data_IF_084243606689
#
_entry.id   IF_084243606689
#
_cell.length_a   1.000
_cell.length_b   1.000
_cell.length_c   1.000
_cell.angle_alpha   90.00
_cell.angle_beta   90.00
_cell.angle_gamma   90.00
#
_symmetry.space_group_name_H-M   'P 1'
#
loop_
_entity.id
_entity.type
_entity.pdbx_description
1 polymer ?
#
# COMPACT_ATOMS: atom_id res chain seq x y z
N UNK A 1 -56.63 -14.55 -27.20
CA UNK A 1 -58.01 -14.64 -26.38
C UNK A 1 -57.16 -14.16 -24.93
N UNK A 2 -56.89 -12.77 -24.46
CA UNK A 2 -57.96 -12.02 -23.99
C UNK A 2 -58.72 -12.99 -22.62
N UNK A 3 -58.95 -12.88 -21.51
CA UNK A 3 -59.24 -11.62 -20.60
C UNK A 3 -58.14 -11.73 -19.07
N UNK A 4 -57.55 -10.75 -18.57
CA UNK A 4 -58.01 -9.95 -17.60
C UNK A 4 -58.66 -10.92 -16.18
N UNK A 5 -58.78 -10.59 -14.58
CA UNK A 5 -58.18 -9.55 -13.89
C UNK A 5 -57.65 -9.94 -12.56
N UNK A 6 -57.07 -9.02 -11.63
CA UNK A 6 -57.28 -9.57 -10.28
C UNK A 6 -55.97 -8.90 -9.87
N UNK A 7 -56.77 -8.10 -8.86
CA UNK A 7 -56.05 -6.81 -8.52
C UNK A 7 -55.70 -6.98 -6.99
N UNK A 8 -54.50 -6.98 -5.86
CA UNK A 8 -54.46 -6.78 -4.87
C UNK A 8 -53.53 -5.86 -4.20
N UNK A 9 -54.85 -4.72 -3.18
CA UNK A 9 -53.78 -3.08 -2.56
C UNK A 9 -52.76 -4.17 -1.37
N UNK A 10 -52.26 -3.55 -1.19
CA UNK A 10 -51.04 -4.09 0.12
C UNK A 10 -50.23 -2.81 0.37
N UNK A 11 -50.45 -1.38 1.04
CA UNK A 11 -49.43 -0.53 1.10
C UNK A 11 -48.19 -1.16 2.17
N UNK A 12 -46.99 -0.46 1.51
CA UNK A 12 -45.74 -0.79 1.92
C UNK A 12 -45.50 0.39 2.07
N UNK A 13 -45.29 1.41 3.16
CA UNK A 13 -44.16 2.62 3.11
C UNK A 13 -43.03 2.46 2.39
N UNK A 14 -42.04 2.99 1.66
CA UNK A 14 -41.30 2.92 0.63
C UNK A 14 -40.62 3.94 1.57
N UNK A 15 -39.68 4.18 2.40
CA UNK A 15 -38.64 4.69 2.66
C UNK A 15 -37.55 5.33 1.29
N UNK A 16 -37.76 6.15 0.37
CA UNK A 16 -36.38 6.36 -0.29
C UNK A 16 -35.59 7.23 -0.03
N UNK A 17 -34.52 6.21 0.46
CA UNK A 17 -33.55 6.80 1.10
C UNK A 17 -33.13 7.49 -0.59
N UNK A 18 -32.54 8.39 -1.08
CA UNK A 18 -32.15 9.08 -2.19
C UNK A 18 -30.75 9.38 -1.76
N UNK A 19 -30.04 8.16 -2.28
CA UNK A 19 -28.74 8.50 -2.92
C UNK A 19 -28.65 9.33 -3.72
N UNK A 20 -27.75 10.44 -3.43
CA UNK A 20 -27.41 11.33 -3.92
C UNK A 20 -26.56 11.23 -5.68
N UNK A 21 -27.30 11.37 -6.07
CA UNK A 21 -26.20 11.38 -7.91
C UNK A 21 -26.05 12.79 -8.30
N UNK A 22 -25.07 12.73 -7.67
CA UNK A 22 -24.40 14.61 -8.13
C UNK A 22 -24.52 14.43 -9.20
N UNK A 23 -24.93 15.25 -10.09
CA UNK A 23 -25.45 15.43 -11.44
C UNK A 23 -24.43 16.43 -11.70
N UNK A 24 -23.44 16.89 -12.94
CA UNK A 24 -22.60 17.04 -12.90
C UNK A 24 -23.32 18.45 -13.29
N UNK A 25 -23.01 19.80 -12.75
CA UNK A 25 -23.18 21.06 -13.75
C UNK A 25 -22.26 21.47 -15.17
N UNK A 26 -22.94 21.95 -15.72
CA UNK A 26 -22.38 22.18 -17.06
C UNK A 26 -21.06 23.48 -16.98
N UNK A 27 -20.13 23.17 -17.70
CA UNK A 27 -18.88 24.16 -17.72
C UNK A 27 -19.36 25.37 -18.53
N UNK A 28 -19.53 26.14 -17.46
CA UNK A 28 -19.31 27.32 -17.66
C UNK A 28 -18.02 27.93 -18.28
N UNK A 29 -17.93 28.43 -19.80
CA UNK A 29 -16.63 28.67 -20.65
C UNK A 29 -15.98 29.97 -19.96
N UNK A 30 -15.52 30.60 -19.36
CA UNK A 30 -14.93 31.76 -18.71
C UNK A 30 -14.11 32.19 -20.16
N UNK A 31 -15.05 33.24 -20.92
CA UNK A 31 -14.18 33.88 -21.89
C UNK A 31 -13.18 35.07 -20.81
N UNK A 32 -12.22 35.83 -21.48
CA UNK A 32 -11.94 36.91 -20.93
C UNK A 32 -12.68 37.98 -21.69
N UNK A 33 -13.28 39.10 -20.66
CA UNK A 33 -13.95 39.89 -20.95
C UNK A 33 -14.38 41.30 -19.84
N UNK A 34 -14.40 40.45 -18.69
CA UNK A 34 -14.17 42.07 -17.68
C UNK A 34 -13.32 43.21 -17.02
N UNK A 35 -12.00 43.11 -18.01
CA UNK A 35 -11.27 43.88 -17.43
C UNK A 35 -10.36 45.03 -18.91
N UNK A 36 -11.13 44.32 -19.81
CA UNK A 36 -10.74 45.20 -21.16
C UNK A 36 -11.70 46.93 -21.31
N UNK A 37 -13.16 47.05 -20.79
CA UNK A 37 -13.89 47.93 -20.56
C UNK A 37 -13.77 49.00 -19.87
N UNK A 38 -12.78 49.30 -19.10
CA UNK A 38 -12.69 49.98 -17.95
C UNK A 38 -11.20 51.13 -18.51
N UNK A 39 -10.27 50.28 -19.21
CA UNK A 39 -9.41 51.09 -19.81
C UNK A 39 -9.44 52.08 -21.44
N UNK A 40 -10.86 51.49 -21.75
CA UNK A 40 -10.49 51.97 -23.01
C UNK A 40 -12.05 53.08 -23.50
N UNK A 41 -11.71 54.44 -22.79
CA UNK A 41 -13.34 55.22 -22.96
C UNK A 41 -13.61 55.61 -24.47
N UNK A 42 -14.68 54.61 -25.28
CA UNK A 42 -15.59 54.60 -26.25
C UNK A 42 -16.11 53.81 -26.14
N UNK A 43 -17.09 54.12 -26.16
CA UNK A 43 -19.20 53.61 -26.81
C UNK A 43 -19.17 52.07 -26.30
N UNK A 44 -20.06 51.38 -25.88
CA UNK A 44 -20.35 50.60 -25.76
C UNK A 44 -22.03 50.31 -25.50
N UNK A 45 -22.59 49.82 -27.15
CA UNK A 45 -23.89 49.72 -27.33
C UNK A 45 -25.09 49.17 -26.56
N UNK A 46 -25.77 50.13 -26.33
CA UNK A 46 -26.92 49.34 -25.54
C UNK A 46 -27.80 48.75 -26.04
N UNK A 47 -28.64 47.54 -25.46
CA UNK A 47 -29.42 46.57 -25.80
C UNK A 47 -29.65 45.16 -25.65
N UNK A 48 -30.35 44.65 -24.41
CA UNK A 48 -30.57 43.47 -23.76
C UNK A 48 -31.37 43.41 -22.47
N UNK A 49 -32.25 43.63 -22.43
CA UNK A 49 -32.86 43.17 -20.80
C UNK A 49 -32.76 41.75 -20.01
N UNK A 50 -31.74 41.99 -19.12
CA UNK A 50 -32.62 40.57 -18.20
C UNK A 50 -31.93 41.28 -16.74
N UNK A 51 -33.43 41.09 -15.94
CA UNK A 51 -33.45 41.54 -14.25
C UNK A 51 -32.36 41.94 -13.59
N UNK A 52 -32.29 42.62 -13.20
CA UNK A 52 -31.66 43.60 -12.07
C UNK A 52 -32.52 42.97 -10.54
N UNK A 53 -31.77 42.25 -10.39
CA UNK A 53 -31.45 41.95 -8.78
C UNK A 53 -31.01 42.90 -7.90
N UNK A 54 -31.52 43.64 -7.14
CA UNK A 54 -31.05 44.41 -6.39
C UNK A 54 -30.83 44.24 -5.02
N UNK A 55 -29.74 43.59 -4.30
CA UNK A 55 -29.78 43.25 -3.34
C UNK A 55 -28.96 44.26 -2.38
N UNK A 56 -30.04 44.70 -1.51
CA UNK A 56 -30.04 46.13 -0.74
C UNK A 56 -28.73 46.10 0.06
N UNK A 57 -27.99 47.15 -0.36
CA UNK A 57 -26.88 47.22 0.86
C UNK A 57 -27.22 48.31 2.10
N UNK A 58 -27.69 47.43 3.46
CA UNK A 58 -28.10 47.98 4.59
C UNK A 58 -27.50 47.63 5.66
N UNK A 59 -26.17 47.66 6.17
CA UNK A 59 -26.24 47.89 7.54
C UNK A 59 -24.08 49.16 7.33
N UNK A 60 -24.54 50.04 8.29
CA UNK A 60 -22.99 50.83 9.01
C UNK A 60 -21.92 49.74 9.11
N UNK A 61 -20.58 49.65 8.75
CA UNK A 61 -20.06 48.95 9.21
C UNK A 61 -18.99 49.95 10.33
N UNK A 62 -19.27 49.76 11.05
CA UNK A 62 -18.46 50.27 12.39
C UNK A 62 -17.43 49.02 12.44
N UNK A 63 -16.36 49.46 12.45
CA UNK A 63 -14.75 48.54 12.15
C UNK A 63 -14.44 48.13 11.47
N UNK A 64 -13.97 49.03 10.27
CA UNK A 64 -13.16 48.61 8.73
C UNK A 64 -11.91 48.13 9.79
N UNK A 65 -12.17 46.67 9.91
CA UNK A 65 -11.06 45.38 9.71
C UNK A 65 -9.61 45.66 8.59
N UNK A 66 -8.74 45.10 8.83
CA UNK A 66 -7.71 45.49 7.88
C UNK A 66 -7.78 44.93 6.51
N UNK A 67 -8.90 43.85 6.55
CA UNK A 67 -8.86 42.96 5.57
C UNK A 67 -9.73 43.34 4.09
N UNK A 68 -10.11 44.53 4.13
CA UNK A 68 -11.18 45.24 3.09
C UNK A 68 -9.99 46.09 1.85
N UNK A 69 -9.07 45.99 2.46
CA UNK A 69 -7.87 46.89 1.58
C UNK A 69 -7.82 45.74 0.50
N UNK A 70 -8.21 45.41 -1.10
CA UNK A 70 -8.06 44.30 -2.20
C UNK A 70 -6.25 44.42 -2.20
N UNK A 71 -5.61 45.56 -1.98
CA UNK A 71 -3.76 45.41 -2.32
C UNK A 71 -3.64 44.91 -1.02
N UNK A 72 -3.76 44.52 0.18
CA UNK A 72 -3.49 44.56 1.66
C UNK A 72 -3.23 43.05 1.61
N UNK A 73 -4.33 42.56 0.98
CA UNK A 73 -4.27 40.85 1.06
C UNK A 73 -3.48 39.97 0.19
N UNK A 74 -3.22 40.73 -0.52
CA UNK A 74 -2.66 40.33 -1.94
C UNK A 74 -0.81 40.27 -1.08
N UNK A 75 -0.44 41.01 0.02
CA UNK A 75 0.95 40.93 0.22
C UNK A 75 0.73 40.10 1.56
N UNK A 76 -0.09 40.31 2.15
CA UNK A 76 -0.22 39.94 3.99
C UNK A 76 -1.44 39.29 4.16
N UNK A 77 -1.22 37.62 4.00
CA UNK A 77 -2.19 36.84 4.39
C UNK A 77 -1.86 35.25 4.09
N UNK A 78 -2.90 34.43 5.19
CA UNK A 78 -2.67 33.10 4.52
C UNK A 78 -3.10 32.50 3.73
N UNK A 79 -2.73 31.56 2.75
CA UNK A 79 -3.35 30.53 1.89
C UNK A 79 -4.86 30.35 2.10
N UNK A 80 -5.41 29.54 1.78
CA UNK A 80 -7.07 28.54 2.15
C UNK A 80 -6.76 27.24 2.05
N UNK A 81 -6.62 26.90 3.15
CA UNK A 81 -7.08 25.12 3.08
C UNK A 81 -8.28 24.79 2.07
N UNK A 82 -7.45 23.76 1.47
CA UNK A 82 -8.30 22.86 0.56
C UNK A 82 -9.75 22.46 1.44
N UNK A 83 -10.94 22.24 0.62
CA UNK A 83 -12.29 21.73 1.72
C UNK A 83 -12.45 20.79 1.31
N UNK A 84 -12.76 19.96 2.22
CA UNK A 84 -13.76 19.02 1.60
C UNK A 84 -14.99 18.36 0.95
N UNK A 85 -14.80 17.51 -0.44
CA UNK A 85 -15.56 16.79 -1.19
C UNK A 85 -14.71 17.73 -2.69
N UNK A 86 -13.73 18.60 -2.85
CA UNK A 86 -12.49 19.07 -3.65
C UNK A 86 -12.32 17.68 -4.92
N UNK A 87 -12.11 17.95 -5.44
CA UNK A 87 -11.81 17.43 -6.92
C UNK A 87 -10.51 17.89 -7.43
N UNK A 88 -9.28 17.09 -8.16
CA UNK A 88 -8.61 17.79 -8.43
C UNK A 88 -7.74 18.84 -7.82
N UNK A 89 -7.43 19.68 -8.83
CA UNK A 89 -6.44 21.36 -8.77
C UNK A 89 -7.50 22.00 -7.52
N UNK A 90 -8.35 21.74 -7.39
CA UNK A 90 -9.16 22.18 -5.78
C UNK A 90 -8.60 21.61 -4.76
N UNK A 91 -8.43 20.64 -4.59
CA UNK A 91 -7.61 19.68 -3.30
C UNK A 91 -6.26 20.28 -3.21
N UNK A 92 -5.73 21.40 -3.94
CA UNK A 92 -4.78 22.01 -3.20
C UNK A 92 -4.70 23.05 -2.11
N UNK A 93 -4.13 23.57 -1.39
CA UNK A 93 -3.54 24.29 -0.60
C UNK A 93 -3.43 25.31 -1.40
N UNK A 94 -4.06 26.49 -0.75
CA UNK A 94 -3.77 27.95 -1.47
C UNK A 94 -2.87 28.87 -1.16
N UNK A 95 -2.09 29.41 -1.69
CA UNK A 95 -0.86 30.53 -1.33
C UNK A 95 -1.22 31.60 -0.82
N UNK A 96 -0.05 31.82 0.66
CA UNK A 96 -0.11 32.83 1.59
C UNK A 96 -0.12 33.82 0.12
N UNK A 97 -0.02 35.11 1.38
CA UNK A 97 0.37 36.35 0.35
C UNK A 97 1.55 36.67 0.08
N UNK A 98 1.90 37.19 -1.52
CA UNK A 98 3.52 37.76 -1.37
C UNK A 98 4.27 38.02 -0.38
N UNK A 99 4.10 38.92 0.45
CA UNK A 99 5.10 39.12 1.94
C UNK A 99 4.89 38.08 2.76
N UNK A 100 3.80 38.35 3.11
CA UNK A 100 3.85 37.27 4.55
C UNK A 100 2.44 36.30 4.66
N UNK A 101 2.61 34.92 5.53
CA UNK A 101 1.33 34.38 5.89
C UNK A 101 2.18 32.77 5.36
N UNK A 102 0.89 32.43 5.82
CA UNK A 102 1.03 30.83 5.76
C UNK A 102 0.38 29.82 4.58
N UNK A 103 1.57 28.87 3.97
CA UNK A 103 0.00 28.21 3.12
C UNK A 103 -0.66 27.64 3.57
N UNK A 104 -1.66 27.23 2.83
CA UNK A 104 -3.04 26.29 3.27
C UNK A 104 -2.67 24.77 2.93
N UNK A 105 -3.01 23.85 3.83
CA UNK A 105 -3.08 23.19 3.66
C UNK A 105 -3.81 21.67 2.38
N UNK A 106 -3.17 21.08 1.55
CA UNK A 106 -3.96 20.19 0.64
C UNK A 106 -4.56 19.16 1.48
N UNK A 107 -5.81 18.88 0.12
CA UNK A 107 -6.63 17.28 0.92
C UNK A 107 -6.60 16.66 -0.37
N UNK A 108 -7.16 15.10 0.43
CA UNK A 108 -7.00 13.98 -0.82
C UNK A 108 -6.26 14.14 -2.09
N UNK A 109 -4.68 13.93 -1.56
CA UNK A 109 -3.62 14.03 -2.33
C UNK A 109 -3.19 15.25 -2.87
N UNK A 110 -3.80 16.51 -2.55
CA UNK A 110 -3.61 17.90 -3.25
C UNK A 110 -2.62 18.06 -2.86
N UNK A 111 -1.27 19.17 -3.10
CA UNK A 111 -0.32 19.66 -2.32
C UNK A 111 -0.98 21.21 -1.48
N UNK A 112 0.31 21.00 -0.75
CA UNK A 112 -0.22 22.29 0.16
C UNK A 112 0.58 23.53 -0.44
N UNK A 113 -0.05 24.74 0.16
CA UNK A 113 0.32 25.78 -0.58
C UNK A 113 1.49 26.54 -0.18
N UNK A 114 2.27 27.19 -1.11
CA UNK A 114 3.64 28.00 -0.64
C UNK A 114 3.15 29.13 0.73
N UNK A 115 4.18 29.05 1.61
CA UNK A 115 4.64 30.70 2.40
C UNK A 115 4.76 31.86 1.48
N UNK A 116 4.24 33.14 2.36
CA UNK A 116 4.93 34.32 1.95
C UNK A 116 6.62 34.23 1.91
N UNK A 117 6.89 35.54 0.92
CA UNK A 117 8.18 35.63 0.18
C UNK A 117 9.16 35.54 1.72
N UNK A 118 8.85 36.80 2.84
CA UNK A 118 9.50 36.96 3.75
C UNK A 118 9.61 36.29 4.76
N UNK A 119 8.12 36.16 5.32
CA UNK A 119 7.77 35.16 6.28
C UNK A 119 6.50 33.98 6.01
N UNK A 120 6.81 32.54 6.37
CA UNK A 120 5.50 31.83 5.90
C UNK A 120 5.92 30.44 6.41
N UNK A 121 5.15 29.71 6.56
CA UNK A 121 5.15 27.87 6.39
C UNK A 121 4.49 27.70 5.18
N UNK A 122 5.04 26.96 4.53
CA UNK A 122 4.74 26.45 3.89
C UNK A 122 3.36 24.99 4.17
N UNK A 123 2.30 25.30 3.52
CA UNK A 123 1.12 24.24 3.96
C UNK A 123 1.33 22.94 3.68
N UNK A 124 1.00 21.84 4.73
CA UNK A 124 1.30 20.36 4.23
C UNK A 124 0.22 20.36 2.89
N UNK A 125 0.70 18.74 2.55
CA UNK A 125 -0.07 17.76 1.71
C UNK A 125 -0.78 17.14 1.90
N UNK A 126 -1.83 16.89 1.66
CA UNK A 126 -3.29 16.20 1.56
C UNK A 126 -2.57 14.77 1.81
N UNK A 127 -3.36 14.00 2.65
CA UNK A 127 -3.14 12.56 2.45
C UNK A 127 -3.91 12.13 1.55
N UNK A 128 -3.22 10.80 0.38
CA UNK A 128 -3.51 9.88 -0.96
C UNK A 128 -5.20 9.41 -0.57
N UNK A 129 -5.96 9.26 -1.39
CA UNK A 129 -7.07 9.02 -1.12
C UNK A 129 -6.68 7.69 -0.88
N UNK A 130 -8.00 6.74 -0.07
CA UNK A 130 -7.58 5.01 -0.59
C UNK A 130 -8.19 4.85 -1.64
N UNK A 131 -7.83 3.62 -2.19
CA UNK A 131 -8.47 2.57 -2.83
C UNK A 131 -9.58 2.46 -2.79
N UNK A 132 -10.27 1.89 -4.10
CA UNK A 132 -11.72 1.49 -3.67
C UNK A 132 -11.59 -0.22 -3.83
N UNK A 133 -12.51 -1.14 -3.18
CA UNK A 133 -12.26 -2.28 -3.19
C UNK A 133 -13.21 -3.09 -4.41
N UNK A 134 -12.77 -3.48 -4.55
CA UNK A 134 -12.83 -4.72 -6.19
C UNK A 134 -15.06 -4.96 -5.32
N UNK A 135 -15.89 -4.85 -6.40
CA UNK A 135 -17.08 -4.56 -6.17
C UNK A 135 -18.26 -6.21 -6.42
N UNK A 136 -17.14 -6.57 -7.83
CA UNK A 136 -17.83 -7.63 -8.54
C UNK A 136 -17.07 -8.54 -8.01
N UNK A 137 -17.68 -9.71 -7.96
CA UNK A 137 -16.79 -10.96 -8.06
C UNK A 137 -15.14 -11.13 -9.09
N UNK A 138 -13.89 -11.32 -7.98
CA UNK A 138 -13.09 -11.54 -9.44
C UNK A 138 -12.35 -9.93 -9.30
N UNK A 139 -12.68 -8.93 -9.47
CA UNK A 139 -12.47 -7.69 -9.32
C UNK A 139 -11.29 -7.10 -9.06
N UNK A 140 -10.43 -6.65 -9.53
CA UNK A 140 -9.25 -6.28 -8.78
C UNK A 140 -9.61 -4.77 -7.65
N UNK A 141 -8.91 -4.73 -6.31
CA UNK A 141 -8.78 -3.84 -6.00
C UNK A 141 -8.16 -2.09 -6.55
N UNK A 142 -8.93 -1.10 -6.02
CA UNK A 142 -8.44 0.38 -6.89
C UNK A 142 -7.11 0.26 -6.28
N UNK A 143 -5.98 1.47 -6.93
CA UNK A 143 -4.63 1.57 -6.14
C UNK A 143 -5.47 2.83 -5.15
N UNK A 144 -4.46 3.02 -4.63
CA UNK A 144 -4.19 4.39 -3.09
C UNK A 144 -3.91 4.87 -4.10
N UNK A 145 -4.30 6.76 -3.81
CA UNK A 145 -3.82 8.07 -4.33
C UNK A 145 -2.77 8.12 -3.63
N UNK A 146 -1.64 8.65 -4.42
CA UNK A 146 -0.65 9.46 -3.77
C UNK A 146 -1.15 10.03 -2.97
N UNK A 147 0.10 10.70 -1.99
CA UNK A 147 0.17 11.72 -0.88
C UNK A 147 0.42 12.97 -1.61
N UNK A 148 -0.08 14.46 -1.15
CA UNK A 148 0.26 15.94 -1.65
C UNK A 148 1.21 15.76 -1.45
N UNK A 149 2.36 16.81 -2.29
CA UNK A 149 3.41 17.41 -1.63
C UNK A 149 2.91 18.32 -1.17
N UNK A 150 3.91 18.64 0.24
CA UNK A 150 4.13 19.82 1.01
C UNK A 150 4.35 21.37 0.51
N UNK A 151 4.30 22.45 0.53
CA UNK A 151 4.29 23.62 0.03
C UNK A 151 6.07 24.14 0.35
N UNK A 152 6.20 24.94 -0.37
CA UNK A 152 7.17 25.36 -0.05
C UNK A 152 7.01 26.14 0.91
N UNK A 153 8.29 26.70 2.21
CA UNK A 153 7.99 27.75 2.94
C UNK A 153 8.76 28.92 2.50
N UNK A 154 8.55 30.36 3.04
CA UNK A 154 8.81 31.37 2.45
C UNK A 154 10.40 31.93 2.46
N UNK A 155 11.28 32.30 1.46
CA UNK A 155 12.11 32.47 0.98
C UNK A 155 12.81 32.46 1.82
N UNK A 156 12.87 33.92 2.64
CA UNK A 156 13.95 34.26 4.16
C UNK A 156 13.81 33.19 4.87
N UNK A 157 12.44 33.37 5.58
CA UNK A 157 12.61 32.68 6.97
C UNK A 157 11.07 31.43 6.93
N UNK A 158 11.02 30.09 7.03
CA UNK A 158 9.99 29.51 6.43
C UNK A 158 10.51 27.71 6.57
N UNK A 159 9.53 27.59 7.17
CA UNK A 159 9.52 25.76 6.91
C UNK A 159 8.73 25.53 5.82
N UNK A 160 9.58 24.46 5.44
CA UNK A 160 8.77 23.68 4.48
C UNK A 160 7.38 22.82 4.31
N UNK A 161 6.23 22.78 4.08
CA UNK A 161 5.18 22.00 4.39
C UNK A 161 5.65 20.28 4.69
N UNK A 162 5.14 19.44 5.09
CA UNK A 162 5.02 18.05 5.16
C UNK A 162 4.65 17.58 3.93
N UNK A 163 5.05 16.36 3.44
CA UNK A 163 3.85 15.78 2.03
C UNK A 163 2.97 14.72 2.81
N UNK A 164 1.71 14.90 1.97
CA UNK A 164 0.92 14.03 2.70
C UNK A 164 1.22 12.37 2.82
N UNK A 165 0.82 11.59 3.34
CA UNK A 165 0.84 9.93 2.88
C UNK A 165 0.25 9.27 2.00
N UNK A 166 0.56 8.68 1.94
CA UNK A 166 0.15 7.48 0.37
C UNK A 166 -1.47 6.97 1.05
N UNK A 167 -2.21 7.01 -0.02
CA UNK A 167 -3.83 6.02 0.65
C UNK A 167 -3.47 4.62 0.66
N UNK A 168 -4.09 3.68 1.10
CA UNK A 168 -3.68 2.57 1.24
C UNK A 168 -4.57 1.73 -0.01
N UNK A 169 -3.96 0.85 -0.38
CA UNK A 169 -4.45 -0.11 -1.73
C UNK A 169 -6.14 -0.59 -1.45
N UNK A 170 -7.05 -0.49 -2.16
CA UNK A 170 -8.12 -1.14 -2.37
C UNK A 170 -8.56 -2.52 -2.02
N UNK A 171 -9.09 -3.88 -1.54
CA UNK A 171 -9.08 -4.98 -1.44
C UNK A 171 -9.80 -5.81 -2.74
N UNK A 172 -8.95 -6.63 -2.86
CA UNK A 172 -10.05 -7.56 -4.36
C UNK A 172 -10.84 -8.33 -4.07
N UNK A 173 -11.79 -8.33 -4.52
CA UNK A 173 -12.78 -8.98 -4.65
C UNK A 173 -12.98 -10.80 -4.59
N UNK A 174 -13.32 -11.00 -3.42
CA UNK A 174 -13.56 -12.56 -3.66
C UNK A 174 -14.34 -13.38 -5.33
N UNK A 175 -13.54 -14.00 -5.46
CA UNK A 175 -14.02 -15.07 -6.81
C UNK A 175 -15.90 -15.46 -6.54
N UNK A 176 -16.82 -15.51 -7.31
CA UNK A 176 -17.71 -15.85 -7.55
C UNK A 176 -17.65 -17.44 -7.95
N UNK A 177 -18.73 -17.89 -7.54
CA UNK A 177 -19.79 -19.44 -8.56
C UNK A 177 -20.29 -19.08 -9.47
N UNK A 178 -19.56 -19.03 -10.92
CA UNK A 178 -19.99 -18.81 -12.25
C UNK A 178 -20.84 -19.85 -12.68
N UNK A 179 -20.70 -21.27 -11.99
CA UNK A 179 -21.78 -22.30 -12.09
C UNK A 179 -21.15 -23.62 -11.50
N UNK A 180 -21.93 -24.73 -10.78
CA UNK A 180 -21.34 -25.67 -9.81
C UNK A 180 -20.52 -26.24 -9.87
N UNK A 181 -20.04 -26.25 -10.94
CA UNK A 181 -18.56 -26.87 -11.83
C UNK A 181 -17.18 -26.00 -12.05
N UNK A 182 -17.75 -24.66 -12.10
CA UNK A 182 -16.88 -23.62 -12.21
C UNK A 182 -16.37 -21.94 -11.19
N UNK A 183 -15.64 -21.96 -10.71
CA UNK A 183 -15.59 -20.86 -9.96
C UNK A 183 -14.39 -20.25 -10.25
N UNK A 184 -14.18 -18.53 -9.90
CA UNK A 184 -13.74 -17.69 -10.36
C UNK A 184 -12.33 -17.83 -9.63
N UNK A 185 -11.29 -17.09 -9.68
CA UNK A 185 -10.61 -16.30 -8.80
C UNK A 185 -11.11 -15.42 -8.36
N UNK A 186 -10.48 -15.18 -7.00
CA UNK A 186 -10.24 -13.71 -6.48
C UNK A 186 -9.42 -12.64 -6.99
N UNK A 187 -9.78 -11.05 -7.32
CA UNK A 187 -9.28 -10.10 -7.54
C UNK A 187 -8.46 -9.84 -6.85
N UNK A 188 -7.02 -9.08 -7.29
CA UNK A 188 -5.98 -8.78 -6.96
C UNK A 188 -6.20 -7.35 -5.75
N UNK A 189 -5.20 -7.27 -4.88
CA UNK A 189 -5.55 -6.09 -4.03
C UNK A 189 -4.59 -5.09 -5.02
N UNK A 190 -5.51 -3.65 -4.40
CA UNK A 190 -4.87 -2.71 -5.28
C UNK A 190 -3.45 -1.69 -4.42
N UNK A 191 -2.22 -1.98 -5.55
CA UNK A 191 -1.22 -1.05 -5.04
C UNK A 191 -1.69 0.09 -3.77
N UNK A 192 -0.45 0.22 -2.88
CA UNK A 192 -0.65 1.54 -1.73
C UNK A 192 -0.25 2.77 -2.88
N UNK A 193 -0.27 4.06 -2.45
CA UNK A 193 -0.31 5.43 -3.56
C UNK A 193 0.93 5.66 -2.07
N UNK A 194 2.14 5.88 -3.19
CA UNK A 194 3.09 6.82 -3.00
C UNK A 194 3.29 8.30 -1.87
N UNK A 195 4.22 8.46 -0.66
CA UNK A 195 4.11 9.43 -0.05
C UNK A 195 4.33 11.08 -0.61
N UNK A 196 4.13 11.49 -0.41
CA UNK A 196 4.11 13.24 -0.56
C UNK A 196 4.99 13.48 -0.89
N UNK A 197 6.29 14.50 -1.25
CA UNK A 197 7.77 14.86 -1.25
C UNK A 197 7.28 16.50 0.00
N UNK A 198 8.33 16.23 0.68
CA UNK A 198 8.43 17.91 1.29
C UNK A 198 8.57 18.57 0.26
N UNK A 199 7.77 19.63 1.50
CA UNK A 199 8.41 21.35 0.90
C UNK A 199 9.72 21.58 0.98
N UNK A 200 10.04 22.58 0.27
CA UNK A 200 10.73 23.32 0.47
C UNK A 200 11.50 24.10 1.56
N UNK A 201 12.66 24.55 2.59
CA UNK A 201 12.34 25.51 3.45
C UNK A 201 13.25 26.69 2.74
N UNK A 202 13.21 27.86 3.52
CA UNK A 202 13.71 29.01 3.25
C UNK A 202 15.40 29.18 3.05
N UNK A 203 15.58 29.73 2.12
CA UNK A 203 17.11 29.76 1.32
C UNK A 203 18.45 30.60 2.33
N UNK A 204 18.12 31.02 3.64
CA UNK A 204 19.07 31.58 4.14
C UNK A 204 18.88 30.42 5.19
N UNK A 205 19.39 29.40 4.96
CA UNK A 205 19.42 28.10 5.25
C UNK A 205 20.58 27.35 7.05
N UNK A 206 19.97 28.36 7.58
CA UNK A 206 19.78 27.47 8.99
C UNK A 206 18.64 27.48 9.95
N UNK A 207 17.90 28.45 9.44
CA UNK A 207 16.57 27.96 9.91
C UNK A 207 14.87 27.75 9.39
N UNK A 208 15.66 27.61 7.74
CA UNK A 208 13.93 26.92 7.06
C UNK A 208 14.31 25.62 7.04
N UNK A 209 13.65 24.53 7.79
CA UNK A 209 13.69 23.69 7.96
C UNK A 209 12.68 23.04 6.61
N UNK A 210 13.21 22.06 5.99
CA UNK A 210 12.44 21.21 4.92
C UNK A 210 11.14 20.32 5.88
N UNK A 211 10.36 19.92 5.04
CA UNK A 211 9.20 19.38 5.26
C UNK A 211 9.21 17.51 5.32
N UNK A 212 9.18 17.00 5.91
CA UNK A 212 8.97 15.74 5.86
C UNK A 212 8.56 14.85 5.06
N UNK A 213 8.93 13.98 4.42
CA UNK A 213 8.29 13.34 2.91
C UNK A 213 7.16 12.58 4.01
N UNK A 214 6.36 12.10 3.08
CA UNK A 214 5.53 11.37 3.90
C UNK A 214 5.40 9.72 3.72
N UNK A 215 4.43 9.02 4.22
CA UNK A 215 4.81 7.58 4.08
C UNK A 215 4.38 7.08 3.19
N UNK A 216 4.64 5.97 2.57
CA UNK A 216 3.82 5.41 1.55
C UNK A 216 2.78 4.69 1.88
N UNK A 217 1.17 4.37 1.09
CA UNK A 217 -0.05 3.91 1.98
C UNK A 217 0.56 2.04 1.40
N UNK A 218 -0.82 1.36 2.36
CA UNK A 218 -0.32 -0.22 2.35
C UNK A 218 -0.94 -0.81 1.32
N UNK A 219 -0.46 -1.57 0.69
CA UNK A 219 -1.10 -2.26 -0.60
C UNK A 219 -2.34 -2.88 0.21
N UNK A 220 -3.23 -3.33 -0.40
CA UNK A 220 -4.83 -3.70 -0.72
C UNK A 220 -4.52 -5.31 -0.05
N UNK A 221 -5.48 -6.04 0.26
CA UNK A 221 -5.57 -8.16 0.31
C UNK A 221 -6.33 -8.02 -1.02
N UNK A 222 -5.45 -9.13 -1.92
CA UNK A 222 -5.89 -9.87 -2.36
C UNK A 222 -7.79 -10.64 -2.16
N UNK A 223 -8.49 -11.04 -3.16
CA UNK A 223 -9.54 -11.73 -2.57
C UNK A 223 -9.34 -13.08 -2.66
N UNK A 224 -10.42 -13.26 -1.98
CA UNK A 224 -10.32 -15.16 -1.97
C UNK A 224 -10.77 -15.85 -2.97
N UNK A 225 -10.08 -17.08 -3.48
CA UNK A 225 -10.89 -17.83 -4.68
C UNK A 225 -11.99 -18.32 -4.55
N UNK A 226 -12.49 -18.28 -5.64
CA UNK A 226 -14.68 -19.02 -5.77
C UNK A 226 -14.16 -19.97 -4.95
N UNK A 227 -15.38 -21.04 -4.55
CA UNK A 227 -15.46 -22.01 -3.51
C UNK A 227 -16.81 -22.55 -3.90
N UNK A 228 -16.66 -23.95 -4.12
CA UNK A 228 -17.88 -24.81 -4.65
C UNK A 228 -17.44 -26.52 -4.40
N UNK A 229 -17.94 -27.23 -3.97
CA UNK A 229 -17.95 -28.73 -3.51
C UNK A 229 -17.91 -29.72 -5.02
N UNK A 230 -18.35 -29.25 -6.06
CA UNK A 230 -18.55 -29.60 -7.36
C UNK A 230 -17.61 -28.99 -8.44
N UNK A 231 -17.15 -27.90 -7.82
CA UNK A 231 -15.65 -27.37 -8.90
C UNK A 231 -14.93 -28.13 -9.03
N UNK A 232 -13.76 -29.17 -9.92
CA UNK A 232 -12.60 -29.60 -9.93
C UNK A 232 -11.84 -29.22 -9.67
N UNK A 233 -11.19 -28.16 -9.22
CA UNK A 233 -10.76 -26.60 -8.65
C UNK A 233 -11.24 -25.57 -8.33
N UNK A 234 -10.40 -25.63 -7.01
CA UNK A 234 -10.86 -24.22 -6.54
C UNK A 234 -10.15 -22.81 -7.09
N UNK A 235 -11.15 -22.27 -6.95
CA UNK A 235 -10.80 -20.27 -7.51
C UNK A 235 -9.17 -20.31 -7.03
N UNK A 236 -7.97 -19.40 -7.72
CA UNK A 236 -7.04 -18.96 -6.95
C UNK A 236 -7.36 -17.89 -6.14
N UNK A 237 -6.76 -17.57 -5.04
CA UNK A 237 -6.66 -16.38 -4.13
C UNK A 237 -5.90 -15.33 -5.30
N UNK A 238 -6.26 -14.26 -5.21
CA UNK A 238 -6.25 -13.08 -5.64
C UNK A 238 -4.35 -12.67 -5.15
N UNK A 239 -3.55 -11.91 -5.54
CA UNK A 239 -2.51 -11.32 -4.95
C UNK A 239 -2.74 -10.16 -4.05
N UNK A 240 -1.71 -10.03 -2.73
CA UNK A 240 -1.35 -8.84 -2.33
C UNK A 240 -1.09 -7.34 -3.73
N UNK A 241 -1.94 -6.32 -3.13
CA UNK A 241 -0.97 -5.21 -3.68
C UNK A 241 0.75 -4.80 -3.05
N UNK A 242 1.19 -4.05 -3.55
CA UNK A 242 2.88 -3.62 -3.24
C UNK A 242 2.36 -2.52 -2.46
N UNK A 243 3.11 -2.29 -1.34
CA UNK A 243 3.14 -0.87 -0.52
C UNK A 243 3.42 0.20 -1.22
N UNK A 244 2.73 1.03 -1.29
CA UNK A 244 3.44 2.61 -1.78
C UNK A 244 5.17 2.65 -1.23
N UNK A 245 5.95 3.64 -1.96
CA UNK A 245 7.06 4.35 -1.77
C UNK A 245 6.71 4.75 -0.69
N UNK A 246 7.90 5.68 0.40
CA UNK A 246 7.49 7.00 1.15
C UNK A 246 8.89 7.44 1.87
N UNK A 247 8.67 8.68 2.31
CA UNK A 247 9.84 9.42 2.97
C UNK A 247 10.45 8.21 3.65
N UNK A 248 9.89 8.54 5.17
CA UNK A 248 10.23 7.71 6.57
C UNK A 248 10.43 6.28 6.61
N UNK A 249 9.12 5.39 6.24
CA UNK A 249 8.41 4.30 5.91
C UNK A 249 7.73 4.12 4.69
N UNK A 250 8.41 2.77 3.84
CA UNK A 250 7.80 2.25 3.04
C UNK A 250 6.53 1.90 3.84
N UNK A 251 4.89 1.82 2.74
CA UNK A 251 4.20 0.91 2.76
C UNK A 251 4.26 -0.59 3.06
N UNK A 252 3.36 -1.29 4.19
CA UNK A 252 3.47 -2.83 3.68
C UNK A 252 2.93 -3.23 2.61
N UNK A 253 3.34 -4.34 1.81
CA UNK A 253 2.62 -5.16 1.19
C UNK A 253 1.88 -5.57 1.26
N UNK A 254 0.07 -5.70 0.39
CA UNK A 254 -1.02 -6.11 0.92
C UNK A 254 -0.45 -8.17 1.44
N UNK A 255 -1.66 -8.27 2.02
CA UNK A 255 -1.70 -9.69 2.40
C UNK A 255 -2.30 -10.86 0.77
N UNK A 256 -1.61 -11.97 0.63
CA UNK A 256 -2.65 -12.49 -0.64
C UNK A 256 -3.65 -13.34 -0.26
N UNK A 257 -4.61 -13.28 -1.27
CA UNK A 257 -5.86 -14.41 -0.79
C UNK A 257 -6.19 -15.54 -0.96
N UNK A 258 -6.55 -16.65 0.01
CA UNK A 258 -6.86 -17.46 0.47
C UNK A 258 -7.17 -18.46 -1.20
N UNK A 259 -6.68 -19.18 -1.64
CA UNK A 259 -7.53 -20.35 -2.26
C UNK A 259 -8.84 -20.59 -1.86
N UNK A 260 -9.55 -21.29 -2.65
CA UNK A 260 -11.08 -21.63 -2.76
C UNK A 260 -11.58 -22.77 -2.79
N UNK A 261 -11.85 -23.51 -1.99
CA UNK A 261 -12.70 -25.20 -1.94
C UNK A 261 -12.88 -25.22 -3.52
N UNK A 262 -12.87 -26.98 -3.65
CA UNK A 262 -13.04 -27.46 -5.06
C UNK A 262 -12.93 -28.80 -4.51
N UNK A 263 -12.46 -29.82 -5.69
CA UNK A 263 -12.24 -30.97 -5.59
C UNK A 263 -10.95 -31.36 -5.11
N UNK A 264 -10.00 -30.33 -6.25
CA UNK A 264 -8.94 -30.21 -5.20
C UNK A 264 -9.30 -28.50 -5.02
N UNK A 265 -7.98 -28.41 -4.14
CA UNK A 265 -8.19 -26.62 -3.67
C UNK A 265 -7.35 -25.95 -4.64
N UNK A 266 -8.01 -24.74 -4.40
CA UNK A 266 -7.17 -23.70 -5.07
C UNK A 266 -5.73 -23.42 -5.03
N UNK A 267 -5.28 -22.71 -5.43
CA UNK A 267 -3.99 -21.98 -4.58
C UNK A 267 -4.01 -20.56 -4.37
N UNK A 268 -2.97 -20.12 -3.15
CA UNK A 268 -3.41 -19.35 -2.43
C UNK A 268 -2.52 -17.83 -3.23
N UNK A 269 -2.93 -16.98 -3.05
CA UNK A 269 -2.24 -15.51 -3.96
C UNK A 269 -0.83 -15.18 -2.68
N UNK A 270 0.05 -14.26 -3.81
CA UNK A 270 1.23 -14.15 -3.51
C UNK A 270 1.20 -13.04 -2.83
N UNK A 271 1.63 -12.84 -1.48
CA UNK A 271 1.95 -11.68 -0.60
C UNK A 271 2.58 -10.46 -1.83
N UNK A 272 2.03 -9.06 -1.56
CA UNK A 272 2.90 -8.03 -2.07
C UNK A 272 4.31 -7.78 -1.68
N UNK A 273 5.07 -7.14 -2.83
CA UNK A 273 6.46 -6.08 -2.10
C UNK A 273 6.28 -5.13 -1.39
N UNK A 274 6.92 -5.03 -0.17
CA UNK A 274 6.62 -3.58 0.64
C UNK A 274 7.44 -2.70 -0.41
N UNK A 275 6.90 -1.35 0.48
CA UNK A 275 7.42 -0.17 -0.45
C UNK A 275 9.13 0.51 0.20
N UNK A 276 9.13 1.23 -0.95
CA UNK A 276 10.99 1.54 -0.09
C UNK A 276 10.70 2.92 0.76
N UNK A 277 11.73 3.05 1.63
CA UNK A 277 11.62 4.42 2.36
C UNK A 277 13.08 3.83 2.70
N UNK A 278 13.16 5.16 4.33
CA UNK A 278 14.10 5.06 5.09
C UNK A 278 14.38 3.66 5.77
N UNK A 279 13.22 3.47 6.08
CA UNK A 279 12.82 2.30 6.45
C UNK A 279 11.83 1.42 5.20
N UNK A 280 12.52 0.70 4.85
CA UNK A 280 11.82 -0.65 3.93
C UNK A 280 10.87 -0.76 4.18
N UNK A 281 9.54 -0.89 3.65
CA UNK A 281 8.38 -2.02 4.49
C UNK A 281 8.14 -3.47 4.08
N UNK A 282 7.25 -4.01 5.03
CA UNK A 282 7.60 -5.26 4.97
C UNK A 282 6.69 -5.98 4.19
N UNK A 283 7.06 -6.94 3.34
CA UNK A 283 6.87 -7.87 2.22
C UNK A 283 5.27 -8.43 2.90
N UNK A 284 4.01 -8.20 2.33
CA UNK A 284 2.74 -9.14 2.27
C UNK A 284 3.15 -10.85 2.90
N UNK A 285 2.38 -11.37 3.78
CA UNK A 285 2.28 -12.58 3.96
C UNK A 285 1.55 -13.36 2.76
N UNK A 286 1.96 -14.09 2.05
CA UNK A 286 1.14 -14.92 1.23
C UNK A 286 -0.21 -16.03 1.70
N UNK A 287 -1.38 -15.97 0.44
CA UNK A 287 -2.28 -16.60 0.95
C UNK A 287 -2.11 -18.18 1.15
N UNK A 288 -3.30 -18.47 2.43
CA UNK A 288 -3.48 -20.03 2.35
C UNK A 288 -3.89 -20.50 0.85
N UNK A 289 -3.24 -21.58 1.03
CA UNK A 289 -4.02 -22.88 -0.05
C UNK A 289 -5.53 -23.15 0.22
N UNK A 290 -6.07 -23.62 -0.80
CA UNK A 290 -7.51 -23.59 -0.92
C UNK A 290 -7.89 -25.33 -0.10
N UNK A 291 -9.08 -25.25 0.54
CA UNK A 291 -9.27 -26.64 1.19
C UNK A 291 -9.60 -28.21 -0.46
N UNK A 292 -9.42 -29.15 -0.19
CA UNK A 292 -9.73 -29.99 -1.51
C UNK A 292 -10.91 -30.95 -0.75
N UNK A 293 -11.90 -31.16 -1.17
CA UNK A 293 -12.75 -32.24 -0.85
C UNK A 293 -12.92 -33.70 -1.49
N UNK A 294 -12.06 -33.49 -2.53
CA UNK A 294 -11.66 -35.11 -2.34
C UNK A 294 -10.30 -34.99 -3.48
N UNK A 295 -9.29 -35.06 -3.22
CA UNK A 295 -7.99 -34.35 -4.61
C UNK A 295 -7.25 -33.55 -3.16
N UNK A 296 -6.12 -33.17 -3.81
CA UNK A 296 -4.81 -32.52 -2.72
C UNK A 296 -5.54 -31.17 -2.68
N UNK A 297 -5.05 -30.53 -1.11
CA UNK A 297 -5.58 -29.04 -0.87
C UNK A 297 -4.11 -28.53 -1.88
N UNK A 298 -4.77 -27.04 -2.06
CA UNK A 298 -3.88 -26.06 -2.60
C UNK A 298 -2.89 -25.63 -2.34
N UNK A 299 -1.79 -25.39 -3.10
CA UNK A 299 -0.44 -24.79 -2.92
C UNK A 299 -0.53 -23.32 -2.13
N UNK A 300 0.24 -23.25 -1.10
CA UNK A 300 -0.13 -22.01 -0.44
C UNK A 300 0.63 -20.83 -1.27
N UNK A 301 0.41 -19.24 -1.10
CA UNK A 301 1.13 -18.31 -1.80
C UNK A 301 2.45 -17.81 -1.13
N UNK A 302 3.57 -17.62 -1.84
CA UNK A 302 4.70 -17.31 -1.42
C UNK A 302 4.45 -15.69 -0.61
N UNK A 303 4.93 -15.97 0.35
CA UNK A 303 5.67 -14.24 1.02
C UNK A 303 6.45 -13.04 0.52
N UNK A 304 5.86 -11.87 0.09
CA UNK A 304 6.44 -10.60 -0.50
C UNK A 304 7.49 -10.00 -0.26
N UNK A 305 7.94 -9.80 -0.83
CA UNK A 305 9.57 -9.03 -0.54
C UNK A 305 9.36 -7.87 0.17
N UNK A 306 10.47 -7.56 1.01
CA UNK A 306 10.76 -6.78 1.74
C UNK A 306 11.13 -5.46 1.47
N UNK A 307 10.91 -4.42 1.12
CA UNK A 307 10.82 -2.82 0.30
C UNK A 307 12.22 -2.81 0.76
N UNK A 308 13.11 -1.86 -0.07
CA UNK A 308 14.26 -1.05 0.36
C UNK A 308 14.72 -0.23 1.24
N UNK A 309 15.55 -0.17 2.31
CA UNK A 309 15.89 0.82 2.93
C UNK A 309 16.72 1.91 2.22
N UNK A 310 16.39 3.67 2.21
CA UNK A 310 16.44 4.40 1.66
C UNK A 310 17.49 4.98 2.01
N UNK A 311 17.94 6.11 1.90
CA UNK A 311 19.21 7.05 2.40
C UNK A 311 19.98 6.39 3.36
N UNK A 312 20.38 7.22 4.05
CA UNK A 312 21.10 7.50 5.53
C UNK A 312 21.37 6.63 5.85
N UNK A 313 21.63 5.23 5.68
CA UNK A 313 21.59 4.42 6.58
C UNK A 313 20.03 3.72 6.69
N UNK A 314 19.44 3.50 5.98
CA UNK A 314 18.15 3.19 6.00
C UNK A 314 18.43 1.40 6.45
N UNK A 315 16.91 0.80 7.21
CA UNK A 315 17.05 -0.82 7.15
C UNK A 315 16.07 -0.83 5.76
N UNK A 316 16.53 -2.30 4.98
CA UNK A 316 16.13 -3.04 4.51
C UNK A 316 14.47 -3.41 5.25
N UNK A 317 13.24 -3.57 4.82
CA UNK A 317 11.83 -4.03 4.88
C UNK A 317 12.23 -5.61 5.50
N UNK A 318 11.30 -6.52 6.11
CA UNK A 318 11.55 -7.99 6.49
C UNK A 318 10.77 -8.08 5.21
N UNK A 319 10.74 -9.77 4.79
CA UNK A 319 10.30 -10.25 3.85
C UNK A 319 8.83 -11.12 4.45
N UNK A 320 8.19 -11.05 3.57
CA UNK A 320 6.50 -11.63 4.34
C UNK A 320 6.93 -13.28 4.55
N UNK A 321 5.74 -13.27 5.21
CA UNK A 321 5.49 -15.04 5.52
C UNK A 321 4.76 -15.65 4.51
N UNK A 322 5.25 -16.97 4.25
CA UNK A 322 4.72 -17.85 3.43
C UNK A 322 3.43 -18.57 4.05
N UNK A 323 2.55 -18.48 2.76
CA UNK A 323 1.50 -19.06 3.76
C UNK A 323 1.28 -20.45 3.78
N UNK A 324 -0.01 -20.85 4.62
CA UNK A 324 -0.20 -22.34 4.60
C UNK A 324 -0.65 -23.04 3.68
N UNK A 325 -0.27 -24.16 3.63
CA UNK A 325 -1.23 -25.36 2.49
C UNK A 325 -2.29 -25.41 2.66
N UNK A 326 -2.78 -25.94 1.20
CA UNK A 326 -4.51 -26.33 1.92
C UNK A 326 -4.55 -27.70 2.61
N UNK A 327 -5.85 -27.66 2.98
CA UNK A 327 -6.16 -29.60 3.29
C UNK A 327 -6.41 -30.48 2.41
N UNK A 328 -5.86 -31.56 2.34
CA UNK A 328 -6.30 -32.69 1.14
C UNK A 328 -7.55 -33.06 1.52
N UNK A 329 -8.23 -33.92 0.38
CA UNK A 329 -9.31 -34.82 0.83
C UNK A 329 -9.07 -36.33 1.49
N UNK A 330 -10.27 -36.57 1.98
CA UNK A 330 -9.83 -38.31 2.34
C UNK A 330 -8.81 -39.17 1.54
N UNK A 331 -8.07 -39.31 2.18
CA UNK A 331 -7.50 -40.04 0.98
C UNK A 331 -6.08 -39.79 0.30
N UNK A 332 -5.72 -38.20 -0.19
CA UNK A 332 -5.01 -37.71 -0.35
C UNK A 332 -4.06 -36.04 0.10
N UNK A 333 -3.31 -35.99 -0.46
CA UNK A 333 -2.07 -35.23 0.32
C UNK A 333 -2.73 -33.79 0.76
N UNK A 334 -2.08 -32.89 1.18
CA UNK A 334 -2.04 -31.62 1.91
C UNK A 334 -1.01 -30.80 1.58
N UNK A 335 -1.40 -29.71 0.45
CA UNK A 335 -0.94 -28.50 -0.01
C UNK A 335 0.68 -28.08 0.43
N UNK A 336 1.49 -28.10 0.02
CA UNK A 336 2.70 -27.12 0.26
C UNK A 336 2.34 -26.23 0.54
N UNK A 337 2.97 -25.81 1.95
CA UNK A 337 3.29 -24.04 2.60
C UNK A 337 4.24 -23.33 1.34
N UNK A 338 3.99 -22.29 1.71
CA UNK A 338 4.34 -21.01 0.34
C UNK A 338 5.68 -20.74 1.49
N UNK A 339 7.05 -20.39 0.24
CA UNK A 339 7.96 -19.60 0.87
C UNK A 339 8.24 -18.40 1.61
N UNK A 340 8.87 -18.40 2.05
CA UNK A 340 8.99 -17.08 2.73
C UNK A 340 9.34 -15.94 2.03
N UNK A 341 8.85 -14.80 2.19
CA UNK A 341 9.73 -13.70 1.44
C UNK A 341 10.83 -12.97 1.53
N UNK A 342 11.82 -12.83 0.54
CA UNK A 342 13.05 -12.48 0.71
C UNK A 342 13.21 -10.83 1.30
N UNK A 343 13.95 -10.80 2.30
CA UNK A 343 14.46 -8.97 3.07
C UNK A 343 14.78 -8.77 2.41
N UNK A 344 14.13 -7.07 2.59
CA UNK A 344 14.50 -6.20 1.35
C UNK A 344 16.23 -5.58 1.91
N UNK A 345 16.75 -4.76 0.71
CA UNK A 345 18.05 -4.26 0.91
C UNK A 345 18.31 -3.41 1.63
N UNK A 346 19.20 -3.17 2.88
CA UNK A 346 19.78 -1.93 3.50
C UNK A 346 20.56 -0.57 2.63
N UNK A 347 19.89 0.51 3.14
CA UNK A 347 20.24 1.72 2.77
C UNK A 347 21.41 2.13 2.44
N UNK A 348 22.10 3.13 1.53
CA UNK A 348 23.59 3.63 1.57
C UNK A 348 23.63 4.65 2.37
N UNK A 349 24.79 4.86 3.43
CA UNK A 349 24.64 5.82 4.25
C UNK A 349 26.36 5.90 4.48
N UNK A 350 26.62 7.06 5.43
CA UNK A 350 27.88 7.08 5.87
C UNK A 350 28.41 5.63 6.78
N UNK A 351 27.55 5.11 7.78
CA UNK A 351 27.52 3.44 7.74
C UNK A 351 26.60 2.78 6.92
N UNK A 352 26.26 1.72 6.29
CA UNK A 352 25.64 1.39 5.84
C UNK A 352 24.70 0.53 6.42
N UNK A 353 22.89 0.66 5.89
CA UNK A 353 21.55 0.20 6.71
C UNK A 353 21.86 -1.51 6.59
N UNK A 354 21.56 -1.78 7.46
CA UNK A 354 20.96 -2.95 7.67
C UNK A 354 20.08 -4.08 6.45
N UNK A 355 20.17 -5.11 6.47
CA UNK A 355 19.58 -5.88 5.25
C UNK A 355 18.07 -6.19 6.02
N UNK A 356 17.21 -6.25 5.66
CA UNK A 356 15.96 -6.58 6.04
C UNK A 356 15.72 -8.40 6.12
N UNK A 357 15.77 -9.14 7.42
CA UNK A 357 15.12 -10.42 7.36
C UNK A 357 14.46 -11.15 6.61
N UNK A 358 14.81 -12.52 6.14
CA UNK A 358 13.97 -13.31 4.98
C UNK A 358 12.91 -13.35 5.77
N UNK A 359 11.65 -13.54 5.45
CA UNK A 359 10.47 -14.19 6.17
C UNK A 359 10.78 -15.50 5.97
N UNK A 360 9.79 -16.22 6.68
CA UNK A 360 9.31 -18.03 7.23
C UNK A 360 8.99 -18.22 6.73
N UNK A 361 9.49 -19.35 6.03
CA UNK A 361 8.61 -20.54 5.43
C UNK A 361 7.03 -20.80 6.15
N UNK A 362 5.73 -20.98 4.79
CA UNK A 362 4.69 -21.55 5.72
C UNK A 362 4.42 -22.51 5.97
N UNK A 363 3.89 -23.21 7.31
CA UNK A 363 3.99 -24.62 7.09
C UNK A 363 2.73 -25.51 6.28
N UNK A 364 3.17 -27.21 5.74
CA UNK A 364 2.71 -27.66 5.08
C UNK A 364 0.92 -27.94 5.34
N UNK A 365 0.31 -28.12 4.14
CA UNK A 365 -0.94 -28.48 5.05
C UNK A 365 -1.37 -30.25 5.17
N UNK A 366 -2.22 -30.24 6.08
CA UNK A 366 -2.31 -31.09 6.63
C UNK A 366 -3.64 -32.49 6.14
N UNK A 367 -3.32 -33.83 6.04
CA UNK A 367 -3.76 -34.80 5.51
C UNK A 367 -4.77 -35.67 6.59
N UNK A 368 -5.56 -35.69 6.32
CA UNK A 368 -7.06 -37.04 7.29
C UNK A 368 -7.21 -38.19 6.74
N UNK A 369 -7.12 -39.35 7.02
CA UNK A 369 -7.83 -40.15 7.05
C UNK A 369 -6.44 -41.53 6.38
N UNK A 370 -6.75 -43.00 6.99
CA UNK A 370 -6.25 -44.29 6.82
C UNK A 370 -5.93 -44.49 5.09
N UNK A 371 -5.57 -43.70 4.40
CA UNK A 371 -4.55 -44.25 3.02
C UNK A 371 -3.18 -44.33 3.33
N UNK A 372 -2.11 -44.18 2.16
CA UNK A 372 -1.06 -43.77 2.37
C UNK A 372 -0.57 -42.40 2.15
N UNK A 373 -1.17 -41.61 2.79
CA UNK A 373 -1.13 -39.80 2.54
C UNK A 373 0.74 -39.26 2.89
N UNK A 374 0.47 -37.93 2.82
CA UNK A 374 1.79 -37.19 2.86
C UNK A 374 0.68 -35.83 3.47
N UNK A 375 1.68 -35.40 4.84
CA UNK A 375 1.24 -33.77 4.88
C UNK A 375 2.52 -32.69 3.51
N UNK A 376 1.69 -32.04 3.42
CA UNK A 376 2.18 -31.33 2.65
C UNK A 376 3.80 -31.05 3.29
N UNK A 377 4.55 -30.57 2.49
CA UNK A 377 5.89 -29.94 2.68
C UNK A 377 5.51 -28.23 3.16
N UNK A 378 6.72 -28.38 4.42
CA UNK A 378 6.45 -26.92 4.73
C UNK A 378 7.53 -26.20 3.54
N UNK A 379 6.83 -24.71 3.63
CA UNK A 379 7.73 -23.90 2.38
C UNK A 379 9.15 -23.43 2.98
N UNK A 380 10.35 -23.08 1.87
CA UNK A 380 11.59 -22.62 2.24
C UNK A 380 11.18 -21.12 3.38
N UNK A 381 12.42 -20.97 4.28
CA UNK A 381 12.62 -19.69 5.02
C UNK A 381 12.95 -18.81 3.86
N UNK A 382 12.59 -17.36 3.22
CA UNK A 382 13.08 -16.50 2.79
C UNK A 382 14.49 -15.80 2.39
N UNK A 383 15.36 -15.72 2.06
CA UNK A 383 16.55 -15.05 1.80
C UNK A 383 16.32 -13.86 2.87
N UNK A 384 17.89 -13.72 3.54
CA UNK A 384 17.74 -12.26 4.05
C UNK A 384 18.20 -11.09 3.06
N UNK A 385 18.39 -10.12 2.97
CA UNK A 385 18.27 -8.63 2.73
C UNK A 385 20.33 -8.32 2.50
N UNK A 386 20.38 -8.38 1.60
CA UNK A 386 21.89 -7.43 1.87
C UNK A 386 21.74 -6.22 2.70
N UNK A 387 22.78 -5.98 3.36
CA UNK A 387 23.02 -4.99 3.93
C UNK A 387 24.05 -3.58 2.63
N UNK A 388 23.47 -2.43 3.17
CA UNK A 388 23.64 -1.43 2.35
C UNK A 388 25.11 -0.78 2.41
N UNK A 389 25.51 0.47 1.32
CA UNK A 389 27.16 0.50 1.31
C UNK A 389 27.06 1.49 2.60
N UNK A 390 28.55 1.53 2.86
CA UNK A 390 29.01 2.32 3.43
C UNK A 390 29.87 3.82 2.98
N UNK A 391 29.27 5.08 2.84
CA UNK A 391 30.20 5.51 2.12
C UNK A 391 31.31 6.35 3.00
N UNK A 392 31.42 6.31 4.22
CA UNK A 392 32.69 6.86 4.63
C UNK A 392 32.97 5.47 5.93
N UNK A 393 31.76 4.75 6.27
CA UNK A 393 31.92 3.75 7.37
C UNK A 393 32.18 2.73 7.06
N UNK A 394 31.92 2.09 7.91
CA UNK A 394 31.49 0.39 7.47
C UNK A 394 29.80 -0.03 6.42
N UNK A 395 30.37 -0.99 5.80
CA UNK A 395 28.78 -1.39 4.79
C UNK A 395 27.75 -1.58 6.62
N UNK A 396 26.81 -2.34 6.03
CA UNK A 396 25.72 -2.64 6.79
C UNK A 396 25.84 -3.67 7.09
N UNK A 397 25.19 -4.32 8.06
CA UNK A 397 24.99 -6.14 7.72
C UNK A 397 23.97 -6.49 7.10
N UNK A 398 24.44 -7.77 6.33
CA UNK A 398 23.52 -8.33 6.42
C UNK A 398 22.04 -8.84 6.54
N UNK A 399 20.93 -8.82 6.12
CA UNK A 399 19.92 -9.85 7.31
C UNK A 399 20.49 -11.11 7.56
N UNK A 400 19.32 -11.81 8.65
CA UNK A 400 19.02 -13.24 8.50
C UNK A 400 18.45 -13.94 7.65
N UNK A 401 18.60 -14.84 6.99
CA UNK A 401 17.17 -15.68 6.45
C UNK A 401 16.40 -16.05 7.16
N UNK A 402 15.09 -15.93 7.04
CA UNK A 402 14.11 -16.70 7.69
C UNK A 402 13.95 -18.41 7.82
N UNK A 403 12.98 -18.69 8.88
CA UNK A 403 12.66 -20.00 9.14
C UNK A 403 12.43 -20.81 8.19
N UNK A 404 12.53 -21.92 7.32
CA UNK A 404 11.66 -23.00 7.19
C UNK A 404 10.26 -23.29 7.82
N UNK A 405 9.30 -23.35 7.03
CA UNK A 405 7.83 -24.14 7.80
C UNK A 405 8.35 -25.42 8.34
N UNK A 406 7.05 -25.52 9.19
CA UNK A 406 6.64 -26.92 9.43
C UNK A 406 6.30 -27.90 8.55
N UNK A 407 6.40 -28.72 8.56
CA UNK A 407 5.71 -29.96 6.98
C UNK A 407 4.54 -29.88 8.00
N UNK A 408 3.52 -30.43 6.94
CA UNK A 408 2.06 -30.72 7.41
C UNK A 408 1.83 -31.99 8.02
N UNK A 409 1.02 -31.91 9.44
CA UNK A 409 0.34 -33.26 9.66
C UNK A 409 -0.42 -33.99 9.10
N UNK A 410 -0.28 -35.50 9.27
CA UNK A 410 -1.19 -36.62 9.03
C UNK A 410 -2.03 -37.41 10.26
N UNK A 411 -2.94 -37.65 10.29
CA UNK A 411 -3.53 -38.88 11.19
C UNK A 411 -2.56 -39.90 11.40
N UNK A 412 -3.11 -40.51 12.97
CA UNK A 412 -1.83 -41.49 13.37
C UNK A 412 -2.32 -42.81 12.76
N UNK A 413 -1.85 -43.52 11.77
CA UNK A 413 -1.70 -44.29 11.13
C UNK A 413 -0.60 -45.16 10.52
N UNK A 414 -0.26 -46.46 10.83
CA UNK A 414 0.83 -46.86 10.79
C UNK A 414 1.80 -46.74 8.62
N UNK A 415 0.73 -46.25 8.08
CA UNK A 415 1.40 -45.85 6.51
C UNK A 415 1.50 -44.49 6.40
N UNK A 416 0.83 -43.54 7.28
CA UNK A 416 1.11 -42.09 7.19
C UNK A 416 2.13 -41.28 7.02
N UNK A 417 3.03 -40.58 6.70
CA UNK A 417 3.84 -39.39 6.49
C UNK A 417 3.82 -38.03 6.87
N UNK A 418 4.63 -37.47 8.07
CA UNK A 418 3.82 -36.16 7.63
C UNK A 418 4.98 -35.54 7.16
N UNK A 419 4.44 -34.20 6.26
CA UNK A 419 5.21 -33.35 5.72
C UNK A 419 6.82 -33.31 6.11
N UNK A 420 7.89 -33.21 4.99
CA UNK A 420 9.06 -32.38 5.03
C UNK A 420 8.99 -30.84 5.68
N UNK A 421 9.70 -31.29 6.74
CA UNK A 421 9.88 -29.36 6.82
C UNK A 421 10.76 -28.71 6.09
N UNK A 422 10.26 -27.22 6.18
CA UNK A 422 11.07 -26.44 5.31
C UNK A 422 12.67 -26.11 5.43
N UNK A 423 13.61 -26.41 4.45
CA UNK A 423 14.88 -25.87 4.88
C UNK A 423 14.98 -23.78 5.06
N UNK A 424 15.61 -23.68 5.62
CA UNK A 424 15.43 -22.21 6.45
C UNK A 424 16.41 -21.58 5.09
N UNK A 425 15.81 -20.51 4.92
CA UNK A 425 16.97 -19.23 4.14
C UNK A 425 18.11 -18.53 4.61
N UNK A 426 18.94 -18.40 3.44
CA UNK A 426 20.45 -18.32 3.39
C UNK A 426 20.16 -16.57 4.10
N UNK A 427 21.52 -16.46 4.88
CA UNK A 427 21.75 -14.62 5.43
C UNK A 427 22.20 -13.72 4.08
N UNK A 428 21.40 -12.80 4.36
CA UNK A 428 21.95 -11.70 3.47
C UNK A 428 23.87 -11.38 3.17
N UNK A 429 24.33 -10.75 2.21
CA UNK A 429 25.84 -10.45 2.33
C UNK A 429 25.83 -9.25 2.70
N UNK A 430 26.52 -9.26 3.49
CA UNK A 430 27.05 -7.78 4.17
C UNK A 430 27.27 -6.58 3.24
N UNK A 431 26.84 -5.14 3.21
CA UNK A 431 26.99 -4.38 2.66
C UNK A 431 28.80 -3.90 2.65
N UNK A 432 29.10 -3.81 1.17
CA UNK A 432 30.65 -2.83 1.49
C UNK A 432 31.06 -1.67 1.90
N UNK A 433 31.92 -1.30 2.95
CA UNK A 433 32.62 -0.46 3.16
C UNK A 433 33.22 0.61 2.30
N UNK A 434 33.29 1.80 3.09
CA UNK A 434 34.09 3.06 2.46
C UNK A 434 33.67 2.91 0.77
N UNK A 435 33.33 3.43 -0.05
CA UNK A 435 33.73 3.55 -1.58
C UNK A 435 33.50 2.13 -1.96
N UNK A 436 33.48 1.49 -1.88
CA UNK A 436 32.82 -0.35 -1.85
C UNK A 436 34.71 -0.70 -2.13
N UNK A 437 35.49 -0.30 -1.15
CA UNK A 437 36.68 -0.58 -1.67
C UNK A 437 36.91 -2.26 -0.73
N UNK A 438 35.98 -2.11 0.81
CA UNK A 438 35.93 -3.36 1.33
C UNK A 438 34.84 -4.36 1.07
N UNK A 439 34.57 -5.69 0.38
CA UNK A 439 33.87 -6.32 0.24
C UNK A 439 32.97 -6.61 1.80
N UNK A 440 31.70 -6.51 2.33
CA UNK A 440 30.75 -7.22 3.19
C UNK A 440 31.11 -8.62 3.20
N UNK A 441 31.15 -9.71 3.97
CA UNK A 441 31.13 -10.63 4.03
C UNK A 441 29.56 -11.61 3.61
N UNK A 442 30.01 -12.92 2.90
CA UNK A 442 28.69 -13.05 2.68
C UNK A 442 28.14 -14.39 4.28
N UNK A 443 26.35 -14.29 4.14
CA UNK A 443 25.57 -15.01 5.08
C UNK A 443 26.13 -16.26 5.18
N UNK A 444 25.30 -16.71 6.23
CA UNK A 444 25.54 -18.50 6.55
C UNK A 444 24.45 -19.12 5.80
N UNK A 445 24.82 -20.59 5.33
CA UNK A 445 23.52 -20.64 4.68
C UNK A 445 22.24 -20.88 5.35
N UNK A 446 21.29 -21.51 5.25
CA UNK A 446 20.27 -21.68 6.40
C UNK A 446 20.55 -23.63 6.36
N UNK A 447 19.84 -23.90 7.04
CA UNK A 447 19.56 -25.07 7.83
C UNK A 447 19.02 -26.12 6.98
N UNK A 448 18.96 -27.15 7.25
CA UNK A 448 17.69 -28.13 6.85
C UNK A 448 16.59 -28.43 7.57
N UNK A 449 15.31 -28.64 6.83
CA UNK A 449 14.33 -29.23 7.45
C UNK A 449 14.32 -30.78 8.25
N UNK A 450 14.22 -30.92 9.14
CA UNK A 450 14.07 -31.91 10.49
C UNK A 450 13.22 -32.74 9.88
N UNK A 451 13.38 -34.19 9.60
CA UNK A 451 12.07 -34.62 9.16
C UNK A 451 11.42 -35.42 10.84
N UNK A 452 10.16 -35.37 10.61
CA UNK A 452 9.67 -36.14 12.60
C UNK A 452 9.21 -37.58 11.86
N UNK A 453 8.69 -38.50 12.72
CA UNK A 453 8.10 -39.83 12.47
C UNK A 453 7.09 -40.03 12.67
N UNK A 454 6.20 -40.96 12.72
CA UNK A 454 4.71 -41.13 12.96
C UNK A 454 3.49 -40.08 12.66
N UNK A 455 3.64 -39.88 11.30
CA UNK A 455 2.77 -38.64 10.99
C UNK A 455 2.83 -36.88 11.13
N UNK A 456 3.65 -37.34 12.33
CA UNK A 456 3.92 -35.55 12.73
C UNK A 456 4.97 -34.87 11.62
N UNK A 457 4.27 -33.62 11.18
CA UNK A 457 5.08 -33.12 9.96
C UNK A 457 6.56 -32.39 10.35
N UNK A 458 7.53 -32.38 9.33
CA UNK A 458 8.70 -32.42 10.06
C UNK A 458 8.66 -30.76 10.37
N UNK A 459 10.48 -30.48 11.63
CA UNK A 459 10.20 -28.97 12.25
C UNK A 459 10.89 -28.19 10.79
N UNK A 460 10.97 -26.94 10.58
CA UNK A 460 11.40 -26.33 9.58
C UNK A 460 12.65 -25.97 10.22
N UNK A 461 13.75 -25.84 9.36
CA UNK A 461 15.16 -25.75 9.20
C UNK A 461 15.28 -24.01 9.62
N UNK A 462 16.85 -23.80 10.62
CA UNK A 462 17.17 -22.65 11.29
C UNK A 462 17.47 -21.37 9.95
N UNK A 463 16.86 -20.34 10.03
CA UNK A 463 17.73 -19.56 8.93
C UNK A 463 18.99 -19.08 8.95
N UNK A 464 19.92 -18.64 7.95
CA UNK A 464 21.01 -18.23 8.57
C UNK A 464 21.83 -17.05 8.71
N UNK A 465 22.51 -16.77 9.29
CA UNK A 465 23.00 -15.51 10.03
C UNK A 465 23.38 -14.71 8.96
N UNK A 466 23.02 -13.71 9.10
CA UNK A 466 23.49 -12.19 8.61
C UNK A 466 25.37 -12.16 8.02
N UNK A 467 25.89 -11.45 7.09
CA UNK A 467 27.21 -11.00 6.50
C UNK A 467 27.10 -10.24 7.51
N UNK A 468 28.07 -9.85 7.83
CA UNK A 468 29.16 -8.61 8.15
C UNK A 468 29.36 -7.68 7.36
N UNK A 469 29.22 -6.24 7.37
CA UNK A 469 29.75 -5.52 6.52
C UNK A 469 31.01 -5.16 6.80
N UNK A 470 31.45 -4.46 5.27
CA UNK A 470 32.92 -4.05 4.87
C UNK A 470 33.57 -2.78 6.17
N UNK A 471 35.05 -2.99 6.80
CA UNK A 471 35.44 -2.11 7.11
C UNK A 471 34.96 -0.74 6.13
N UNK A 472 34.77 0.49 6.93
CA UNK A 472 35.56 1.89 6.28
C UNK A 472 36.95 1.76 6.47
N UNK A 473 37.93 2.70 5.76
CA UNK A 473 39.27 3.18 5.74
C UNK A 473 38.83 4.85 6.81
N UNK A 474 39.73 4.91 7.54
CA UNK A 474 40.09 5.60 8.34
C UNK A 474 40.68 6.84 8.21
#
# INVERSE_FOLDING_TARGET
>A
MILAIGTAIAGAGLLLANAGTAQAAPAEASSPGGLQCLMTNTDCPAGGQVAARTVAFATPIDNVNIRDVPIIGIFIGNGADAQPGCVGAACNGGNAGLLFGNGGNGLDGGNGGAGGFFFGHGGNGGAGVAGTAGTLAGDDGGHGGNGGSGGAGGFFFGRGGDGGAGGTGGSGANGGVLSPTTVGNGGDGGNGGDGGAAGRGGFFGLFGLDGNTGSGGGGGTGGAGGSSFSALIGGAGGNGGSGGNGGALGGQGGTGGAGGLGESGGDGGNGGQGGDGVTGGSGGTGGSGGIASKGNGGQAGNGGQGGTGTQLGGAGGSGGYGGTGGQGGGGFSGGAGGSGGIGGQGGTGATGGPGGTGGTGGTGGVSFDSGTNNGGAGGSGGAGGAGGLGTVGSGGRGGTGGTGGFGGNTDNGVSNTGGAGGTGGAGGKGGSGANGANPGSTGSTGGPGQPQSSGVGGRGGSGGSGGTGGAGTS
#
